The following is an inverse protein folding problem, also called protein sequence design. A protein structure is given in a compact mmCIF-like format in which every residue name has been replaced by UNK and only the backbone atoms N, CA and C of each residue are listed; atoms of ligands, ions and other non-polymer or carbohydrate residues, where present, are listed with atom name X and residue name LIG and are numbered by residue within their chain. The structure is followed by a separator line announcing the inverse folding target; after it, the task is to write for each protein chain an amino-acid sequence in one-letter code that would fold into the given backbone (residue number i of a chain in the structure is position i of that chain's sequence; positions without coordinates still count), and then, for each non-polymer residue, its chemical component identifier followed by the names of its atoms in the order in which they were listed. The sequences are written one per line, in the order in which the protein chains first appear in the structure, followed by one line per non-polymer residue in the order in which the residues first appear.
data_IF_644464636426
#
_entry.id   IF_644464636426
#
_cell.length_a   1.000
_cell.length_b   1.000
_cell.length_c   1.000
_cell.angle_alpha   90.00
_cell.angle_beta   90.00
_cell.angle_gamma   90.00
#
_symmetry.space_group_name_H-M   'P 1'
#
loop_
_entity.id
_entity.type
_entity.pdbx_description
1 polymer ?
#
# COMPACT_ATOMS: atom_id res chain seq x y z
N UNK A 1 -30.38 10.72 53.38
CA UNK A 1 -30.09 11.61 52.50
C UNK A 1 -29.00 11.04 51.55
N UNK A 2 -29.60 11.10 50.17
CA UNK A 2 -29.02 9.74 49.18
C UNK A 2 -27.85 9.79 48.30
N UNK A 3 -27.62 8.24 48.14
CA UNK A 3 -26.65 8.29 47.53
C UNK A 3 -26.95 7.96 45.66
N UNK A 4 -26.06 8.60 44.77
CA UNK A 4 -26.03 8.50 43.69
C UNK A 4 -24.31 9.14 43.28
N UNK A 5 -23.66 8.39 43.81
CA UNK A 5 -22.13 8.05 43.21
C UNK A 5 -22.28 7.75 41.65
N UNK A 6 -22.11 8.14 40.38
CA UNK A 6 -21.27 7.29 39.58
C UNK A 6 -22.36 6.48 38.67
N UNK A 7 -22.53 7.69 37.67
CA UNK A 7 -23.46 7.44 36.06
C UNK A 7 -22.22 7.52 35.36
N UNK A 8 -21.23 6.77 35.34
CA UNK A 8 -20.38 6.13 34.18
C UNK A 8 -19.90 4.86 34.17
N UNK A 9 -20.74 4.02 33.74
CA UNK A 9 -20.77 2.83 33.68
C UNK A 9 -21.92 1.92 32.50
N UNK A 10 -21.53 1.91 31.32
CA UNK A 10 -21.79 0.43 30.49
C UNK A 10 -21.49 1.49 29.10
N UNK A 11 -20.04 1.18 29.00
CA UNK A 11 -19.88 0.96 27.51
C UNK A 11 -20.65 -0.59 26.97
N UNK A 12 -21.50 -0.68 26.61
CA UNK A 12 -21.93 -1.74 26.28
C UNK A 12 -21.16 -2.83 25.33
N UNK A 13 -21.51 -4.01 26.07
CA UNK A 13 -20.03 -5.21 25.86
C UNK A 13 -20.69 -5.36 23.69
N UNK A 14 -21.82 -5.08 23.65
CA UNK A 14 -22.25 -4.83 21.96
C UNK A 14 -21.32 -3.61 21.28
N UNK A 15 -21.49 -2.60 21.78
CA UNK A 15 -20.37 -1.83 21.29
C UNK A 15 -19.53 -1.75 21.68
N UNK A 16 -18.59 -2.74 21.97
CA UNK A 16 -17.31 -3.38 22.08
C UNK A 16 -16.73 -4.09 21.30
N UNK A 17 -17.99 -4.93 20.64
CA UNK A 17 -18.16 -6.39 19.80
C UNK A 17 -18.63 -5.15 18.07
N UNK A 18 -18.69 -4.32 18.13
CA UNK A 18 -19.54 -3.46 16.72
C UNK A 18 -17.93 -2.98 16.39
N UNK A 19 -17.65 -2.25 17.41
CA UNK A 19 -16.16 -1.52 16.93
C UNK A 19 -15.06 -2.64 15.97
N UNK A 20 -15.12 -4.14 16.80
CA UNK A 20 -14.35 -4.87 16.68
C UNK A 20 -14.41 -5.19 15.21
N UNK A 21 -15.46 -5.44 14.82
CA UNK A 21 -16.25 -6.29 13.82
C UNK A 21 -15.69 -5.00 12.56
N UNK A 22 -15.94 -3.37 12.63
CA UNK A 22 -15.65 -2.75 11.52
C UNK A 22 -14.15 -2.22 11.54
N UNK A 23 -13.48 -2.51 12.62
CA UNK A 23 -12.23 -2.51 12.57
C UNK A 23 -10.84 -3.96 11.61
N UNK A 24 -12.08 -4.85 12.21
CA UNK A 24 -11.92 -5.94 11.31
C UNK A 24 -11.93 -6.18 9.86
N UNK A 25 -12.97 -5.44 9.36
CA UNK A 25 -13.55 -5.26 8.05
C UNK A 25 -12.33 -4.00 7.33
N UNK A 26 -12.18 -2.92 8.13
CA UNK A 26 -10.83 -2.55 7.36
C UNK A 26 -10.08 -2.50 7.18
N UNK A 27 -8.73 -3.45 8.19
CA UNK A 27 -7.77 -4.00 7.85
C UNK A 27 -8.01 -5.19 6.81
N UNK A 28 -9.41 -5.90 6.67
CA UNK A 28 -9.38 -6.74 5.49
C UNK A 28 -9.66 -6.06 4.08
N UNK A 29 -10.11 -4.99 3.93
CA UNK A 29 -10.35 -4.17 2.52
C UNK A 29 -8.52 -3.60 2.28
N UNK A 30 -8.10 -2.69 3.66
CA UNK A 30 -6.38 -2.76 2.94
C UNK A 30 -5.93 -3.60 2.70
N UNK A 31 -6.37 -4.77 3.55
CA UNK A 31 -5.16 -5.94 3.22
C UNK A 31 -5.61 -6.20 1.31
N UNK A 32 -6.43 -6.18 1.17
CA UNK A 32 -7.42 -6.73 -0.17
C UNK A 32 -7.15 -5.74 -1.38
N UNK A 33 -6.66 -4.27 -0.58
CA UNK A 33 -6.20 -3.00 -2.20
C UNK A 33 -4.73 -3.51 -1.80
N UNK A 34 -3.87 -3.90 -1.03
CA UNK A 34 -2.54 -4.00 -1.52
C UNK A 34 -2.37 -5.28 -2.18
N UNK A 35 -3.11 -6.63 -1.81
CA UNK A 35 -3.21 -7.66 -2.36
C UNK A 35 -3.53 -7.63 -4.18
N UNK A 36 -4.44 -6.55 -4.60
CA UNK A 36 -4.70 -6.38 -5.63
C UNK A 36 -3.34 -5.26 -6.39
N UNK A 37 -2.78 -4.57 -5.77
CA UNK A 37 -1.66 -3.91 -5.74
C UNK A 37 -0.71 -4.48 -6.76
N UNK A 38 -0.22 -5.31 -5.79
CA UNK A 38 0.99 -6.62 -5.82
C UNK A 38 0.88 -7.17 -7.19
N UNK A 39 -0.31 -7.50 -7.38
CA UNK A 39 -0.72 -8.75 -8.22
C UNK A 39 -0.92 -7.87 -9.47
N UNK A 40 -1.23 -6.51 -9.87
CA UNK A 40 -1.11 -5.72 -10.94
C UNK A 40 0.19 -5.44 -11.52
N UNK A 41 0.94 -4.94 -10.75
CA UNK A 41 2.91 -4.45 -10.82
C UNK A 41 3.39 -5.91 -10.89
N UNK A 42 3.19 -6.87 -10.31
CA UNK A 42 3.92 -8.52 -11.01
C UNK A 42 3.03 -8.51 -12.58
N UNK A 43 1.76 -8.81 -12.86
CA UNK A 43 1.26 -8.55 -14.35
C UNK A 43 1.88 -7.75 -14.92
N UNK A 44 1.94 -6.30 -14.64
CA UNK A 44 2.36 -5.45 -15.67
C UNK A 44 4.51 -5.73 -15.60
N UNK A 45 5.01 -6.44 -14.61
CA UNK A 45 6.18 -6.75 -14.80
C UNK A 45 6.32 -7.99 -16.43
N UNK A 46 5.73 -9.00 -15.76
CA UNK A 46 5.58 -10.02 -16.62
C UNK A 46 5.20 -9.77 -18.24
N UNK A 47 4.20 -8.86 -18.40
CA UNK A 47 4.06 -7.97 -19.77
C UNK A 47 4.98 -7.54 -20.38
N UNK A 48 5.95 -6.86 -19.26
CA UNK A 48 7.29 -6.13 -20.10
C UNK A 48 7.67 -7.41 -20.75
N UNK A 49 8.19 -8.64 -19.42
CA UNK A 49 9.14 -9.64 -19.97
C UNK A 49 8.23 -10.32 -21.55
N UNK A 50 7.26 -10.60 -21.44
CA UNK A 50 6.58 -10.71 -23.14
C UNK A 50 6.89 -10.09 -23.92
N UNK A 51 6.59 -8.74 -24.24
CA UNK A 51 7.11 -7.69 -24.75
C UNK A 51 8.30 -7.38 -25.38
N UNK A 52 9.54 -7.55 -24.34
CA UNK A 52 10.78 -7.73 -24.35
C UNK A 52 11.17 -6.48 -23.42
N UNK A 53 10.58 -5.53 -23.37
CA UNK A 53 10.83 -4.08 -22.31
C UNK A 53 11.42 -4.74 -20.87
N UNK A 54 11.23 -5.34 -20.38
CA UNK A 54 11.61 -5.85 -19.08
C UNK A 54 13.17 -5.64 -18.73
N UNK A 55 13.45 -4.32 -18.04
CA UNK A 55 14.73 -3.73 -17.77
C UNK A 55 14.90 -3.01 -18.26
N UNK A 56 14.34 -2.14 -19.21
CA UNK A 56 14.26 -0.38 -19.46
C UNK A 56 12.85 0.09 -18.64
N UNK A 57 13.69 1.16 -17.76
CA UNK A 57 13.06 2.49 -17.50
C UNK A 57 11.52 2.82 -18.40
N UNK A 58 9.97 2.58 -17.63
CA UNK A 58 9.45 3.17 -18.21
C UNK A 58 9.26 4.82 -18.96
N UNK A 59 10.08 5.82 -17.23
CA UNK A 59 10.20 7.13 -17.51
C UNK A 59 11.10 7.50 -18.85
N UNK A 60 12.45 6.76 -18.31
CA UNK A 60 13.47 7.52 -19.74
C UNK A 60 14.15 6.43 -20.49
N UNK A 61 13.78 5.38 -20.34
CA UNK A 61 13.83 4.16 -21.65
C UNK A 61 15.87 3.89 -20.94
N UNK A 62 16.21 4.05 -20.02
CA UNK A 62 17.60 3.74 -19.50
C UNK A 62 17.29 2.21 -18.85
N UNK A 63 18.28 1.83 -18.37
CA UNK A 63 18.28 0.17 -18.06
C UNK A 63 18.00 0.35 -16.39
N UNK A 64 17.22 -0.37 -16.05
CA UNK A 64 17.05 -0.51 -14.60
C UNK A 64 17.99 -1.75 -14.15
N UNK A 65 19.03 -1.29 -13.32
CA UNK A 65 20.20 -1.88 -12.39
C UNK A 65 19.59 -3.32 -12.14
N UNK A 66 20.35 -4.16 -12.35
CA UNK A 66 20.36 -5.53 -12.08
C UNK A 66 19.86 -6.28 -10.67
N UNK A 67 20.86 -5.51 -9.48
CA UNK A 67 20.87 -5.33 -8.48
C UNK A 67 18.88 -5.01 -8.04
N UNK A 68 18.79 -3.90 -8.22
CA UNK A 68 17.19 -3.49 -8.22
C UNK A 68 15.85 -4.47 -8.59
N UNK A 69 16.34 -4.85 -9.96
CA UNK A 69 15.30 -5.69 -10.36
C UNK A 69 15.50 -7.08 -9.52
N UNK A 70 16.51 -7.41 -8.71
CA UNK A 70 16.64 -8.92 -7.88
C UNK A 70 16.57 -8.77 -7.27
N UNK A 71 16.25 -7.30 -5.88
CA UNK A 71 15.51 -7.09 -4.90
C UNK A 71 14.06 -6.77 -5.09
N UNK A 72 13.17 -6.06 -6.11
CA UNK A 72 12.50 -6.00 -6.65
C UNK A 72 11.98 -5.78 -8.02
N UNK A 73 11.76 -7.47 -8.57
CA UNK A 73 10.95 -7.52 -9.89
C UNK A 73 10.58 -7.15 -10.60
N UNK A 74 9.32 -6.01 -9.46
CA UNK A 74 8.09 -5.59 -10.43
C UNK A 74 8.85 -4.07 -10.65
N UNK A 75 9.80 -3.55 -10.15
CA UNK A 75 10.34 -2.53 -10.37
C UNK A 75 10.35 -1.48 -12.27
N UNK A 76 9.25 -0.87 -12.35
CA UNK A 76 8.82 -0.20 -13.17
C UNK A 76 10.30 1.01 -13.69
N UNK A 77 10.61 1.59 -12.99
CA UNK A 77 11.61 2.73 -13.02
C UNK A 77 13.33 2.30 -12.58
N UNK A 78 13.84 3.30 -13.41
CA UNK A 78 15.25 3.31 -12.47
C UNK A 78 16.01 4.18 -11.30
N UNK A 79 16.23 3.94 -10.62
CA UNK A 79 16.49 4.64 -8.79
C UNK A 79 16.27 6.66 -9.32
N UNK A 80 16.78 6.85 -9.88
CA UNK A 80 17.28 7.94 -10.33
C UNK A 80 15.73 8.53 -10.69
N UNK A 81 15.00 8.39 -11.59
CA UNK A 81 13.04 8.18 -12.19
C UNK A 81 12.45 8.36 -10.84
N UNK A 82 12.50 7.10 -9.81
CA UNK A 82 11.66 6.54 -8.77
C UNK A 82 12.06 7.74 -7.54
N UNK A 83 13.54 8.47 -7.32
CA UNK A 83 13.25 9.20 -6.35
C UNK A 83 12.77 10.40 -6.96
N UNK A 84 12.84 10.52 -8.00
CA UNK A 84 12.12 12.00 -8.61
C UNK A 84 10.44 11.78 -8.46
N UNK A 85 10.20 10.12 -8.57
CA UNK A 85 8.56 10.35 -8.45
C UNK A 85 8.55 10.73 -7.20
N UNK A 86 9.03 9.85 -5.90
CA UNK A 86 9.03 10.18 -5.01
C UNK A 86 8.87 11.78 -4.00
N UNK A 87 10.17 12.21 -4.67
CA UNK A 87 10.15 14.10 -4.01
C UNK A 87 8.78 14.98 -4.73
N UNK A 88 8.35 14.19 -6.26
CA UNK A 88 7.13 14.65 -6.47
C UNK A 88 5.99 14.30 -5.67
N UNK A 89 5.66 13.28 -5.00
CA UNK A 89 4.86 12.86 -4.08
C UNK A 89 5.26 13.82 -2.50
N UNK A 90 5.95 14.26 -1.68
CA UNK A 90 6.31 14.50 -0.79
C UNK A 90 5.64 16.11 -0.66
N UNK A 91 6.10 16.73 -2.14
CA UNK A 91 5.55 18.16 -2.47
C UNK A 91 4.30 18.30 -2.76
N UNK A 92 3.58 17.53 -2.91
CA UNK A 92 2.25 17.47 -3.40
C UNK A 92 1.19 17.02 -2.31
N UNK A 93 2.10 16.70 -0.93
CA UNK A 93 1.42 16.26 0.18
C UNK A 93 1.51 17.43 1.04
N UNK A 94 2.55 18.26 0.77
CA UNK A 94 2.50 19.28 2.17
C UNK A 94 1.98 21.18 1.03
#
# INVERSE_FOLDING_TARGET
MGTAENAMHSVDSETAAELERMLLSERARAARKQATWELEVVELALARLADGSYGACRQCGAAIALARLLAQPSAAHCLACQQNIERRYQVEQE
#
